data_IF_757952808162
#
_entry.id   IF_757952808162
#
_cell.length_a   1.000
_cell.length_b   1.000
_cell.length_c   1.000
_cell.angle_alpha   90.00
_cell.angle_beta   90.00
_cell.angle_gamma   90.00
#
_symmetry.space_group_name_H-M   'P 1'
#
loop_
_entity.id
_entity.type
_entity.pdbx_description
1 polymer ?
#
# COMPACT_ATOMS: atom_id res chain seq x y z
N UNK A 1 -10.93 16.13 -6.86
CA UNK A 1 -10.14 15.42 -5.79
C UNK A 1 -8.85 16.58 -5.81
N UNK A 2 -8.16 17.26 -4.97
CA UNK A 2 -6.43 17.79 -5.18
C UNK A 2 -6.21 16.91 -3.90
N UNK A 3 -4.90 16.51 -4.31
CA UNK A 3 -3.81 15.93 -3.56
C UNK A 3 -2.74 16.01 -3.56
N UNK A 4 -2.07 16.57 -2.00
CA UNK A 4 -0.40 17.18 -2.44
C UNK A 4 0.00 15.77 -1.70
N UNK A 5 1.60 15.38 -2.33
CA UNK A 5 2.26 14.57 -1.20
C UNK A 5 3.67 15.55 -1.85
N UNK A 6 4.54 15.76 -0.65
CA UNK A 6 5.93 16.31 -0.56
C UNK A 6 7.11 15.20 -0.78
N UNK A 7 7.27 15.32 -1.80
CA UNK A 7 8.82 14.11 -1.60
C UNK A 7 10.06 14.30 -1.31
N UNK A 8 11.05 13.83 -0.50
CA UNK A 8 11.88 14.51 0.46
C UNK A 8 12.96 13.34 0.99
N UNK A 9 14.25 12.69 0.00
CA UNK A 9 15.29 12.30 0.98
C UNK A 9 15.49 13.31 2.27
N UNK A 10 16.00 14.18 2.55
CA UNK A 10 16.40 14.60 3.84
C UNK A 10 15.77 14.11 5.17
N UNK A 11 16.11 13.64 6.02
CA UNK A 11 15.96 13.84 7.27
C UNK A 11 15.32 14.42 8.04
N UNK A 12 15.35 15.97 8.17
CA UNK A 12 14.80 17.17 8.44
C UNK A 12 13.71 16.85 7.91
N UNK A 13 13.10 16.53 7.14
CA UNK A 13 11.90 16.46 6.40
C UNK A 13 10.92 15.35 6.66
N UNK A 14 11.19 14.59 7.63
CA UNK A 14 10.49 13.23 8.05
C UNK A 14 9.54 13.15 8.13
N UNK A 15 9.02 14.54 9.39
CA UNK A 15 7.62 15.12 10.06
C UNK A 15 6.90 16.30 9.13
N UNK A 16 8.03 16.70 7.94
CA UNK A 16 7.10 17.86 7.06
C UNK A 16 6.00 17.84 6.36
N UNK A 17 4.67 18.30 7.04
CA UNK A 17 3.61 17.94 5.89
C UNK A 17 3.47 19.47 5.47
N UNK A 18 4.18 20.06 4.12
CA UNK A 18 3.81 20.97 4.00
C UNK A 18 2.25 21.42 3.75
N UNK A 19 2.00 22.85 3.52
CA UNK A 19 0.54 22.64 3.59
C UNK A 19 0.10 23.83 2.19
N UNK A 20 -0.82 23.72 1.61
CA UNK A 20 -0.66 24.40 0.69
C UNK A 20 -2.27 24.79 0.04
N UNK A 21 -2.61 25.99 0.18
CA UNK A 21 -3.61 27.05 -0.15
C UNK A 21 -4.10 26.89 -1.92
N UNK A 22 -5.33 26.60 -1.64
CA UNK A 22 -5.78 26.31 -3.43
C UNK A 22 -6.82 27.06 -3.43
N UNK A 23 -7.50 28.30 -4.48
CA UNK A 23 -8.24 29.00 -4.95
C UNK A 23 -9.28 27.79 -5.03
N UNK A 24 -10.71 28.03 -4.04
CA UNK A 24 -11.95 26.78 -4.25
C UNK A 24 -12.74 27.35 -5.90
N UNK A 25 -13.58 26.17 -6.13
CA UNK A 25 -14.38 26.48 -6.82
C UNK A 25 -15.13 27.46 -6.91
N UNK A 26 -15.41 28.40 -6.17
CA UNK A 26 -15.99 29.53 -5.74
C UNK A 26 -15.23 30.76 -5.39
N UNK A 27 -14.86 31.29 -5.86
CA UNK A 27 -13.89 32.74 -6.26
C UNK A 27 -13.40 33.30 -4.44
N UNK A 28 -14.20 32.74 -3.66
CA UNK A 28 -13.78 33.37 -2.18
C UNK A 28 -13.76 31.84 -0.91
N UNK A 29 -13.32 30.74 -1.89
CA UNK A 29 -13.17 29.60 -0.80
C UNK A 29 -11.98 29.14 -0.54
N UNK A 30 -10.95 29.32 0.22
CA UNK A 30 -9.58 28.88 0.10
C UNK A 30 -9.76 27.93 1.17
N UNK A 31 -8.74 26.46 -0.29
CA UNK A 31 -8.95 25.09 0.48
C UNK A 31 -7.46 24.88 0.56
N UNK A 32 -7.48 24.55 1.81
CA UNK A 32 -6.00 24.09 2.27
C UNK A 32 -5.66 22.81 2.51
N UNK A 33 -4.93 22.11 1.93
CA UNK A 33 -4.64 20.40 1.62
C UNK A 33 -3.50 20.49 2.27
N UNK A 34 -3.06 19.57 3.01
CA UNK A 34 -1.99 19.21 3.48
C UNK A 34 -1.17 17.69 2.59
N UNK A 35 0.14 17.42 3.07
CA UNK A 35 0.74 16.61 2.18
C UNK A 35 0.59 15.43 2.84
N UNK A 36 0.26 14.33 2.29
CA UNK A 36 -0.53 13.23 2.81
C UNK A 36 1.13 12.18 3.13
N UNK A 37 1.33 11.09 3.64
CA UNK A 37 2.32 10.25 3.85
C UNK A 37 2.65 9.16 2.97
N UNK A 38 1.61 8.71 2.59
CA UNK A 38 1.62 7.84 1.80
C UNK A 38 0.44 7.52 0.84
N UNK A 39 0.61 7.85 -0.98
CA UNK A 39 -0.41 8.56 -1.70
C UNK A 39 -0.29 7.02 -2.44
N UNK A 40 -1.77 6.31 -2.68
CA UNK A 40 -1.57 5.58 -3.87
C UNK A 40 -2.12 5.94 -5.09
N UNK A 41 -0.63 5.53 -6.24
CA UNK A 41 -1.38 6.13 -7.52
C UNK A 41 -1.40 4.60 -8.11
N UNK A 42 -2.30 4.51 -9.31
CA UNK A 42 -2.21 3.30 -10.21
C UNK A 42 -2.28 1.96 -9.30
N UNK A 43 -2.19 1.52 -8.61
CA UNK A 43 -2.33 0.57 -7.19
C UNK A 43 -1.17 0.13 -6.59
N UNK A 44 0.17 1.33 -6.94
CA UNK A 44 1.04 1.19 -6.42
C UNK A 44 1.64 2.64 -4.93
N UNK A 45 1.80 2.06 -3.63
CA UNK A 45 2.14 3.15 -2.85
C UNK A 45 3.03 4.07 -2.69
N UNK A 46 2.89 5.07 -3.07
CA UNK A 46 4.21 6.13 -3.25
C UNK A 46 4.32 7.01 -1.50
N UNK A 47 5.98 6.86 -1.32
CA UNK A 47 5.84 7.27 -0.16
C UNK A 47 6.83 8.39 -0.29
N UNK A 48 6.93 9.01 1.03
CA UNK A 48 7.67 10.45 1.14
C UNK A 48 9.10 10.56 0.40
N UNK A 49 9.80 9.16 0.54
CA UNK A 49 11.02 8.93 -0.05
C UNK A 49 11.38 8.39 -1.15
N UNK A 50 10.22 7.99 -1.72
CA UNK A 50 9.93 7.18 -2.94
C UNK A 50 10.91 5.78 -2.73
N UNK A 51 11.15 5.44 -1.39
CA UNK A 51 11.85 3.96 -0.88
C UNK A 51 10.53 2.95 -1.29
N UNK A 52 9.39 2.94 -1.19
CA UNK A 52 8.55 2.22 -1.60
C UNK A 52 8.45 0.99 -0.48
N UNK A 53 8.85 1.08 0.51
CA UNK A 53 9.04 0.49 2.23
C UNK A 53 7.56 0.17 2.40
N UNK A 54 6.60 1.49 2.56
CA UNK A 54 5.29 1.27 2.93
C UNK A 54 4.09 0.15 2.53
N UNK A 55 4.43 0.28 0.44
CA UNK A 55 3.94 -0.35 -0.68
C UNK A 55 4.65 -2.27 -0.44
N UNK A 56 5.59 -2.61 -0.11
CA UNK A 56 6.44 -3.61 0.34
C UNK A 56 5.29 -4.56 1.87
N UNK A 57 5.87 -3.18 2.25
CA UNK A 57 4.73 -3.59 4.02
C UNK A 57 3.28 -4.33 3.76
N UNK A 58 2.47 -2.88 3.13
CA UNK A 58 1.26 -3.58 2.56
C UNK A 58 1.32 -4.87 2.00
N UNK A 59 2.12 -4.68 0.67
CA UNK A 59 1.44 -6.18 0.19
C UNK A 59 2.58 -7.33 0.97
N UNK A 60 3.22 -7.34 1.64
CA UNK A 60 3.59 -8.31 2.87
C UNK A 60 2.09 -8.59 3.63
N UNK A 61 1.56 -8.01 3.98
CA UNK A 61 0.69 -7.87 5.34
C UNK A 61 -0.45 -8.69 4.15
N UNK A 62 -0.37 -8.34 2.90
CA UNK A 62 -1.81 -9.14 2.12
C UNK A 62 -1.36 -10.21 1.52
N UNK A 63 0.07 -10.75 1.63
CA UNK A 63 0.47 -11.67 0.87
C UNK A 63 0.44 -13.05 2.83
N UNK A 64 0.45 -12.43 3.53
CA UNK A 64 0.41 -13.19 4.98
C UNK A 64 -1.12 -13.54 5.02
N UNK A 65 -1.92 -13.01 4.85
CA UNK A 65 -3.13 -12.91 4.98
C UNK A 65 -4.00 -14.13 4.16
N UNK A 66 -3.40 -14.25 2.98
CA UNK A 66 -3.42 -15.35 2.08
C UNK A 66 -2.42 -16.46 2.60
N UNK A 67 -1.86 -16.18 2.95
CA UNK A 67 -1.03 -17.50 3.24
C UNK A 67 -1.88 -18.57 5.15
N UNK A 68 -2.03 -17.59 5.93
CA UNK A 68 -3.02 -17.56 6.65
C UNK A 68 -4.28 -18.16 6.02
N UNK A 69 -4.99 -17.80 5.36
CA UNK A 69 -5.99 -18.59 4.63
C UNK A 69 -5.61 -19.99 4.27
N UNK A 70 -4.69 -20.49 3.51
CA UNK A 70 -4.07 -21.32 2.88
C UNK A 70 -3.79 -22.46 3.71
N UNK A 71 -3.41 -21.84 5.21
CA UNK A 71 -2.86 -22.65 6.59
C UNK A 71 -4.07 -23.49 6.75
N UNK A 72 -5.10 -22.28 7.12
CA UNK A 72 -6.64 -22.59 7.45
C UNK A 72 -6.88 -24.43 6.76
N UNK A 73 -7.18 -24.28 5.29
CA UNK A 73 -7.79 -25.24 4.15
C UNK A 73 -6.82 -26.01 4.57
N UNK A 74 -5.17 -26.23 4.48
CA UNK A 74 -4.47 -27.29 4.56
C UNK A 74 -4.51 -27.73 6.04
N UNK A 75 -4.82 -27.51 6.83
CA UNK A 75 -5.10 -28.03 8.53
C UNK A 75 -6.62 -28.48 8.53
N UNK A 76 -7.05 -29.25 7.67
CA UNK A 76 -8.11 -29.85 7.44
C UNK A 76 -8.29 -31.05 7.53
N UNK A 77 -9.22 -31.89 8.27
CA UNK A 77 -9.12 -33.19 8.19
C UNK A 77 -9.67 -33.41 6.44
N UNK A 78 -8.89 -34.52 6.03
CA UNK A 78 -9.14 -34.95 4.38
C UNK A 78 -8.45 -33.35 3.79
N UNK A 79 -7.64 -32.43 3.79
CA UNK A 79 -7.12 -31.30 3.61
C UNK A 79 -6.55 -31.73 2.09
N UNK A 80 -5.82 -30.39 1.79
CA UNK A 80 -5.31 -30.06 0.74
C UNK A 80 -4.08 -30.97 0.17
N UNK A 81 -4.30 -31.69 -0.58
CA UNK A 81 -2.74 -32.28 -1.05
C UNK A 81 -2.08 -31.17 -1.40
N UNK A 82 -0.51 -31.66 -0.93
CA UNK A 82 0.69 -31.11 -1.54
C UNK A 82 0.62 -30.45 -2.70
N UNK A 83 0.29 -30.81 -4.17
CA UNK A 83 -0.07 -30.33 -5.24
C UNK A 83 -0.83 -29.65 -5.15
N UNK A 84 -1.59 -29.12 -4.80
CA UNK A 84 -2.74 -28.06 -4.74
C UNK A 84 -2.62 -26.75 -3.83
N UNK A 85 -1.86 -27.42 -2.92
CA UNK A 85 -0.93 -26.21 -1.48
C UNK A 85 0.00 -24.99 -2.93
N UNK A 86 0.63 -26.01 -3.27
CA UNK A 86 1.71 -25.37 -4.13
C UNK A 86 1.02 -24.47 -5.16
N UNK A 87 0.10 -25.20 -5.89
CA UNK A 87 -1.08 -24.25 -6.82
C UNK A 87 -1.70 -23.20 -6.21
N UNK A 88 -2.25 -23.17 -5.07
CA UNK A 88 -3.05 -22.38 -4.36
C UNK A 88 -1.46 -21.28 -3.96
N UNK A 89 -0.49 -21.28 -3.68
CA UNK A 89 0.56 -20.29 -3.14
C UNK A 89 1.02 -19.36 -4.75
N UNK A 90 1.56 -20.42 -5.75
CA UNK A 90 1.49 -19.69 -7.14
C UNK A 90 0.35 -18.85 -7.58
N UNK A 91 -1.02 -19.73 -7.46
CA UNK A 91 -1.81 -18.65 -7.66
C UNK A 91 -2.25 -17.45 -6.63
N UNK A 92 -2.21 -17.40 -5.72
CA UNK A 92 -2.86 -16.50 -4.50
C UNK A 92 -1.66 -15.49 -4.10
N UNK A 93 -0.85 -15.73 -3.78
CA UNK A 93 0.55 -15.31 -2.75
C UNK A 93 1.38 -15.06 -4.10
N UNK A 94 2.57 -15.71 -4.79
CA UNK A 94 3.22 -15.14 -5.48
C UNK A 94 2.60 -13.71 -6.42
N UNK A 95 1.67 -13.58 -7.19
CA UNK A 95 1.06 -12.59 -7.76
C UNK A 95 0.73 -11.21 -6.67
N UNK A 96 0.74 -11.38 -5.33
CA UNK A 96 1.05 -10.22 -4.41
C UNK A 96 2.12 -9.89 -3.80
N UNK A 97 2.99 -10.99 -4.24
CA UNK A 97 5.07 -10.65 -3.77
C UNK A 97 5.70 -9.60 -5.24
N UNK A 98 4.92 -10.43 -6.38
CA UNK A 98 5.41 -10.24 -7.69
C UNK A 98 5.28 -9.16 -7.83
N UNK A 99 3.81 -8.41 -7.61
CA UNK A 99 3.67 -6.83 -8.02
C UNK A 99 3.97 -5.74 -6.79
#
# INVERSE_FOLDING_TARGET
KRELMHYSHRRKDKNNAPTISLPGADDNTEVTITATAATKWLGVYLDRTLSFDYHVKQLAARAERAVNGMGLLANTVRGLSQDHVRRLYIACVRPIMTY
#
